data_IF_245599482977
#
_entry.id   IF_245599482977
#
_cell.length_a   1.000
_cell.length_b   1.000
_cell.length_c   1.000
_cell.angle_alpha   90.00
_cell.angle_beta   90.00
_cell.angle_gamma   90.00
#
_symmetry.space_group_name_H-M   'P 1'
#
loop_
_entity.id
_entity.type
_entity.pdbx_description
1 polymer ?
#
# COMPACT_ATOMS: atom_id res chain seq x y z
N UNK A 1 -10.20 9.98 7.11
CA UNK A 1 -9.39 10.34 7.30
C UNK A 1 -8.24 10.43 6.63
N UNK A 2 -8.69 9.96 4.84
CA UNK A 2 -7.93 9.28 4.15
C UNK A 2 -8.03 10.64 2.94
N UNK A 3 -6.38 11.34 2.38
CA UNK A 3 -6.31 12.01 1.05
C UNK A 3 -7.97 12.06 -0.17
N UNK A 4 -7.99 13.20 0.10
CA UNK A 4 -9.49 13.25 -0.80
C UNK A 4 -8.94 12.47 -2.58
N UNK A 5 -8.32 12.65 -2.81
CA UNK A 5 -7.44 11.85 -4.63
C UNK A 5 -7.54 10.32 -3.87
N UNK A 6 -6.65 9.87 -2.66
CA UNK A 6 -6.76 8.39 -2.68
C UNK A 6 -8.32 8.06 -2.40
N UNK A 7 -9.20 8.45 -2.00
CA UNK A 7 -10.59 8.24 -1.87
C UNK A 7 -11.34 7.97 -3.21
N UNK A 8 -11.03 9.43 -4.16
CA UNK A 8 -11.41 9.31 -5.39
C UNK A 8 -11.01 7.84 -6.24
N UNK A 9 -9.71 7.58 -5.88
CA UNK A 9 -9.02 6.57 -7.00
C UNK A 9 -9.66 5.18 -6.10
N UNK A 10 -9.54 5.20 -5.60
CA UNK A 10 -10.93 4.08 -4.36
C UNK A 10 -12.25 3.78 -5.41
N UNK A 11 -12.58 5.06 -5.08
CA UNK A 11 -14.47 5.09 -5.62
C UNK A 11 -14.27 4.34 -7.16
N UNK A 12 -13.44 4.87 -7.96
CA UNK A 12 -13.20 4.67 -9.45
C UNK A 12 -13.21 2.92 -9.63
N UNK A 13 -11.67 2.61 -8.78
CA UNK A 13 -11.56 1.27 -9.16
C UNK A 13 -12.73 0.08 -8.65
N UNK A 14 -13.17 0.44 -7.02
CA UNK A 14 -13.79 -0.33 -6.44
C UNK A 14 -15.29 -0.21 -6.90
N UNK A 15 -16.53 0.96 -7.71
CA UNK A 15 -17.19 0.88 -8.32
C UNK A 15 -17.31 0.20 -9.57
N UNK A 16 -16.25 -0.08 -10.45
CA UNK A 16 -16.18 -0.58 -11.11
C UNK A 16 -16.11 -2.05 -11.11
N UNK A 17 -15.44 -2.63 -10.21
CA UNK A 17 -15.80 -3.97 -9.10
C UNK A 17 -16.70 -4.52 -8.60
N UNK A 18 -17.84 -3.30 -8.75
CA UNK A 18 -18.58 -3.63 -7.45
C UNK A 18 -18.79 -3.79 -6.26
N UNK A 19 -17.44 -3.58 -5.37
CA UNK A 19 -16.80 -3.29 -4.51
C UNK A 19 -17.60 -1.77 -3.76
N UNK A 20 -18.65 -1.97 -2.47
CA UNK A 20 -18.93 -0.38 -1.75
C UNK A 20 -18.02 -0.37 -1.22
N UNK A 21 -17.75 1.11 -1.16
CA UNK A 21 -16.27 1.91 -0.14
C UNK A 21 -17.62 2.55 0.39
N UNK A 22 -17.44 2.13 1.88
CA UNK A 22 -18.01 2.67 2.85
C UNK A 22 -17.41 4.25 3.81
N UNK A 23 -17.45 5.03 3.82
CA UNK A 23 -16.64 6.22 4.75
C UNK A 23 -16.94 5.73 6.10
N UNK A 24 -15.72 6.26 7.20
CA UNK A 24 -16.11 6.20 8.41
C UNK A 24 -16.03 7.42 8.95
N UNK A 25 -16.65 7.42 9.87
CA UNK A 25 -16.63 8.69 10.76
C UNK A 25 -15.10 9.30 11.53
N UNK A 26 -14.92 10.49 12.31
CA UNK A 26 -13.53 10.42 12.47
C UNK A 26 -14.31 10.45 14.35
N UNK A 27 -12.94 10.27 15.00
CA UNK A 27 -12.72 11.41 16.50
C UNK A 27 -12.22 12.14 16.67
N UNK A 28 -12.78 13.20 17.64
CA UNK A 28 -12.68 14.70 18.15
C UNK A 28 -11.71 14.63 17.99
N UNK A 29 -10.05 13.90 18.35
CA UNK A 29 -8.89 14.15 18.17
C UNK A 29 -8.84 13.72 16.39
N UNK A 30 -9.42 13.79 15.38
CA UNK A 30 -9.07 13.56 13.78
C UNK A 30 -8.53 12.16 13.54
N UNK A 31 -8.82 11.40 14.26
CA UNK A 31 -8.11 9.79 14.12
C UNK A 31 -9.88 9.18 13.30
N UNK A 32 -9.19 8.02 13.13
CA UNK A 32 -10.35 7.00 12.42
C UNK A 32 -11.17 6.33 13.52
N UNK A 33 -12.71 6.34 13.73
CA UNK A 33 -13.86 5.85 14.29
C UNK A 33 -13.87 4.49 13.91
N UNK A 34 -13.85 3.44 15.01
CA UNK A 34 -14.78 2.61 14.61
C UNK A 34 -15.77 2.35 14.91
N UNK A 35 -16.03 3.10 15.94
CA UNK A 35 -17.51 2.95 16.84
C UNK A 35 -18.96 2.78 15.47
N UNK A 36 -19.25 3.21 15.28
CA UNK A 36 -20.44 2.86 13.98
C UNK A 36 -20.49 1.87 13.14
N UNK A 37 -19.11 1.15 13.21
CA UNK A 37 -19.46 0.13 12.28
C UNK A 37 -20.14 -0.90 13.17
N UNK A 38 -21.18 -1.40 12.74
CA UNK A 38 -22.20 -2.49 13.58
C UNK A 38 -21.27 -4.02 13.30
N UNK A 39 -21.26 -4.99 13.32
CA UNK A 39 -21.08 -6.71 13.30
C UNK A 39 -21.68 -7.08 12.20
N UNK A 40 -21.53 -6.18 11.07
CA UNK A 40 -21.64 -6.45 9.27
C UNK A 40 -20.39 -7.02 8.98
N UNK A 41 -20.86 -8.33 8.42
CA UNK A 41 -20.11 -10.01 8.58
C UNK A 41 -19.18 -9.95 7.46
N UNK A 42 -18.92 -8.78 6.29
CA UNK A 42 -18.59 -8.87 5.63
C UNK A 42 -17.15 -7.60 5.05
N UNK A 43 -16.55 -7.12 5.74
CA UNK A 43 -15.82 -6.39 5.69
C UNK A 43 -14.22 -6.66 5.40
N UNK A 44 -14.09 -6.50 3.95
CA UNK A 44 -13.03 -6.91 2.71
C UNK A 44 -12.05 -6.64 3.13
N UNK A 45 -11.68 -5.28 3.46
CA UNK A 45 -10.38 -4.39 4.46
C UNK A 45 -10.76 -3.46 4.95
N UNK A 46 -9.76 -2.95 6.01
CA UNK A 46 -10.38 -1.18 6.20
C UNK A 46 -9.25 -0.72 5.36
N UNK A 47 -8.88 0.38 4.69
CA UNK A 47 -8.27 1.05 4.70
C UNK A 47 -8.31 2.41 5.25
N UNK A 48 -6.88 3.13 6.00
CA UNK A 48 -6.21 3.77 7.19
C UNK A 48 -5.06 4.32 6.11
N UNK A 49 -5.23 6.08 6.47
CA UNK A 49 -3.91 6.38 5.84
C UNK A 49 -3.19 7.03 7.39
N UNK A 50 -1.58 6.80 7.75
CA UNK A 50 -1.17 7.06 8.70
C UNK A 50 0.32 7.90 8.75
N UNK A 51 0.75 8.76 8.94
CA UNK A 51 -0.07 9.60 9.28
C UNK A 51 -1.08 10.38 8.70
N UNK A 52 -2.37 10.51 8.74
CA UNK A 52 -3.10 10.91 7.89
C UNK A 52 -3.63 12.45 7.48
N UNK A 53 -4.33 12.50 6.81
CA UNK A 53 -4.20 13.79 5.99
C UNK A 53 -4.74 15.13 7.32
N UNK A 54 -4.50 14.89 8.08
CA UNK A 54 -5.02 16.32 9.56
C UNK A 54 -3.36 16.25 10.00
N UNK A 55 -2.43 15.29 9.76
CA UNK A 55 -1.34 14.57 10.55
C UNK A 55 -1.55 14.15 11.80
N UNK A 56 -2.68 12.82 11.89
CA UNK A 56 -2.84 12.29 12.98
C UNK A 56 -1.90 10.77 12.50
N UNK A 57 -1.51 10.38 13.78
CA UNK A 57 -1.10 8.70 13.86
C UNK A 57 -2.30 8.62 14.11
N UNK A 58 -2.51 7.05 13.32
CA UNK A 58 -3.58 6.14 13.99
C UNK A 58 -3.18 5.39 14.43
N UNK A 59 -4.28 5.00 15.52
CA UNK A 59 -3.78 3.37 16.28
C UNK A 59 -3.94 2.36 15.08
N UNK A 60 -3.26 2.34 14.36
CA UNK A 60 -2.64 1.21 13.15
C UNK A 60 -3.17 -0.65 14.28
N UNK A 61 -2.17 -0.48 15.09
CA UNK A 61 -2.89 -1.53 16.00
C UNK A 61 -3.83 -2.60 16.74
N UNK A 62 -4.35 -1.49 17.04
CA UNK A 62 -6.09 -1.54 17.39
C UNK A 62 -6.89 -1.80 15.66
N UNK A 63 -6.73 -1.43 15.13
CA UNK A 63 -7.49 -1.40 13.96
C UNK A 63 -6.90 -2.63 13.02
N UNK A 64 -5.64 -3.21 13.16
CA UNK A 64 -5.33 -4.51 12.64
C UNK A 64 -5.96 -5.72 13.51
N UNK A 65 -6.66 -5.48 14.93
CA UNK A 65 -6.70 -6.81 15.68
C UNK A 65 -7.85 -6.58 15.21
N UNK A 66 -9.05 -5.32 15.37
CA UNK A 66 -10.11 -5.04 14.79
C UNK A 66 -10.74 -5.66 13.97
N UNK A 67 -10.14 -5.43 12.52
CA UNK A 67 -10.59 -6.11 11.21
C UNK A 67 -10.10 -7.07 11.44
N UNK A 68 -9.07 -7.95 11.38
CA UNK A 68 -8.12 -9.45 11.52
C UNK A 68 -9.74 -10.45 12.10
N UNK A 69 -10.15 -9.29 13.00
CA UNK A 69 -11.21 -10.51 13.88
C UNK A 69 -12.18 -11.04 13.05
N UNK A 70 -12.27 -9.97 12.48
CA UNK A 70 -13.52 -9.92 10.84
C UNK A 70 -12.95 -10.83 9.31
N UNK A 71 -12.00 -11.28 9.19
CA UNK A 71 -11.33 -12.00 8.66
C UNK A 71 -10.99 -10.74 7.13
N UNK A 72 -11.25 -9.76 7.46
CA UNK A 72 -10.80 -8.86 6.90
C UNK A 72 -9.11 -7.87 6.36
N UNK A 73 -8.92 -7.34 5.92
CA UNK A 73 -7.25 -6.63 5.81
C UNK A 73 -7.16 -5.05 6.14
N UNK A 74 -6.04 -4.87 7.10
CA UNK A 74 -5.35 -3.73 6.96
C UNK A 74 -4.65 -3.58 5.92
N UNK A 75 -5.34 -2.26 5.31
CA UNK A 75 -4.20 -1.53 4.43
C UNK A 75 -4.46 -0.07 4.79
N UNK A 76 -3.00 -0.02 5.09
CA UNK A 76 -2.32 1.83 5.47
C UNK A 76 -1.79 2.10 4.13
N UNK A 77 -2.38 3.48 3.67
CA UNK A 77 -1.76 4.06 3.09
C UNK A 77 -1.13 5.32 3.49
N UNK A 78 0.11 6.11 2.94
CA UNK A 78 1.21 7.20 3.64
C UNK A 78 1.16 8.38 2.31
N UNK A 79 1.13 9.61 2.85
CA UNK A 79 1.65 10.26 1.68
C UNK A 79 3.17 10.92 1.92
N UNK A 80 3.44 10.70 3.48
CA UNK A 80 4.93 11.22 3.32
C UNK A 80 5.88 9.92 4.27
N UNK A 81 6.64 9.08 3.24
CA UNK A 81 7.62 8.08 3.87
C UNK A 81 8.19 8.39 4.62
N UNK A 82 8.87 9.54 5.33
CA UNK A 82 10.10 10.06 6.30
C UNK A 82 9.48 9.73 7.35
N UNK A 83 7.87 10.17 7.57
CA UNK A 83 7.57 9.79 9.16
C UNK A 83 7.71 8.73 9.66
N UNK A 84 7.74 7.50 8.60
CA UNK A 84 8.51 6.31 9.60
C UNK A 84 10.21 6.23 10.02
N UNK A 85 10.74 7.07 9.61
CA UNK A 85 12.21 7.31 10.37
C UNK A 85 11.55 7.43 11.99
N UNK A 86 10.58 8.08 11.95
CA UNK A 86 10.72 8.26 13.82
C UNK A 86 9.11 7.35 14.33
N UNK A 87 8.30 7.40 13.63
CA UNK A 87 7.11 6.05 14.30
C UNK A 87 7.12 4.95 13.52
N UNK A 88 6.41 3.84 14.23
CA UNK A 88 6.25 1.92 14.33
C UNK A 88 5.87 2.22 12.76
N UNK A 89 6.25 0.69 11.78
CA UNK A 89 6.14 0.77 10.64
C UNK A 89 4.76 0.34 10.97
N UNK A 90 3.98 0.69 9.71
CA UNK A 90 2.44 -0.22 9.86
C UNK A 90 2.45 -1.47 9.43
N UNK A 91 3.55 -2.18 8.65
CA UNK A 91 3.82 -3.62 9.02
C UNK A 91 3.62 -4.26 10.27
N UNK A 92 4.54 -3.38 11.26
CA UNK A 92 4.99 -4.02 12.59
C UNK A 92 3.98 -3.91 13.32
N UNK A 93 3.01 -2.56 13.22
CA UNK A 93 1.43 -2.55 14.05
C UNK A 93 0.39 -3.43 12.82
N UNK A 94 0.66 -4.45 12.13
CA UNK A 94 -0.22 -5.28 11.74
C UNK A 94 -0.95 -5.10 10.38
N UNK A 95 -0.58 -4.20 9.54
CA UNK A 95 -0.91 -3.65 8.30
C UNK A 95 -0.64 -5.01 7.29
N UNK A 96 -1.54 -5.49 6.47
CA UNK A 96 -1.29 -6.64 5.56
C UNK A 96 -0.38 -5.70 4.19
N UNK A 97 -1.38 -4.51 3.88
CA UNK A 97 -0.37 -3.72 2.71
C UNK A 97 -0.60 -2.56 3.16
N UNK A 98 0.77 -2.02 2.64
CA UNK A 98 1.31 -0.91 2.80
C UNK A 98 1.56 -0.14 1.38
N UNK A 99 0.87 1.11 1.21
CA UNK A 99 1.16 1.87 -0.19
C UNK A 99 1.30 3.53 0.50
N UNK A 100 2.45 4.20 -0.68
CA UNK A 100 2.35 5.08 -0.58
C UNK A 100 3.21 6.12 -1.73
N UNK A 101 3.39 7.45 -0.93
CA UNK A 101 4.62 8.27 -1.83
C UNK A 101 5.84 8.16 -1.22
N UNK A 102 7.12 7.55 -1.87
CA UNK A 102 8.42 7.88 -1.69
C UNK A 102 9.25 9.08 -2.33
N UNK A 103 8.60 10.17 -2.70
CA UNK A 103 9.02 11.28 -3.17
C UNK A 103 10.26 12.01 -2.51
N UNK A 104 10.28 12.52 -1.01
CA UNK A 104 10.69 12.55 0.11
C UNK A 104 12.12 11.92 0.46
N UNK A 105 12.58 10.74 -0.46
CA UNK A 105 13.40 10.24 -0.40
C UNK A 105 14.42 10.26 -1.06
N UNK A 106 14.45 11.89 -1.61
CA UNK A 106 15.25 12.38 -2.78
C UNK A 106 14.94 12.66 -3.78
N UNK A 107 13.65 13.04 -4.29
CA UNK A 107 12.98 13.77 -5.56
C UNK A 107 12.48 14.77 -4.54
N UNK A 108 13.08 15.64 -5.72
CA UNK A 108 12.97 16.93 -5.42
C UNK A 108 10.87 17.67 -5.81
N UNK A 109 10.27 18.37 -5.56
CA UNK A 109 8.92 18.62 -5.58
C UNK A 109 8.38 19.29 -7.07
N UNK A 110 9.62 19.85 -7.96
CA UNK A 110 9.48 20.07 -9.05
C UNK A 110 7.98 20.15 -9.75
N UNK A 111 7.27 20.66 -9.41
CA UNK A 111 6.11 21.33 -9.56
C UNK A 111 4.86 19.99 -9.72
N UNK A 112 4.83 19.34 -8.98
CA UNK A 112 3.92 18.21 -8.96
C UNK A 112 4.53 17.37 -9.53
N UNK A 113 5.89 17.06 -9.64
CA UNK A 113 6.13 15.49 -10.07
C UNK A 113 7.74 15.60 -10.52
N UNK A 114 8.49 14.42 -10.42
CA UNK A 114 8.21 13.09 -10.58
C UNK A 114 8.23 12.42 -9.21
N UNK A 115 7.07 11.54 -9.17
CA UNK A 115 6.88 10.41 -7.99
C UNK A 115 7.29 9.23 -7.90
N UNK A 116 7.21 8.78 -6.80
CA UNK A 116 7.81 7.07 -7.06
C UNK A 116 6.59 6.70 -5.87
N UNK A 117 5.84 5.83 -6.06
CA UNK A 117 5.02 4.83 -5.74
C UNK A 117 6.04 3.65 -4.83
N UNK A 118 5.74 3.97 -3.69
CA UNK A 118 6.11 2.65 -2.28
C UNK A 118 4.70 1.78 -2.02
N UNK A 119 4.93 0.28 -2.29
CA UNK A 119 4.01 -0.96 -2.21
C UNK A 119 4.99 -1.70 -0.86
N UNK A 120 4.14 -2.29 -0.04
CA UNK A 120 5.07 -3.23 0.17
C UNK A 120 3.90 -4.67 1.14
N UNK A 121 3.85 -5.73 1.31
CA UNK A 121 3.06 -6.72 1.79
C UNK A 121 3.29 -7.65 2.47
N UNK A 122 2.15 -8.63 3.11
CA UNK A 122 3.08 -9.24 3.69
C UNK A 122 3.16 -10.53 3.22
N UNK A 123 4.49 -11.25 2.93
CA UNK A 123 4.68 -12.90 2.28
C UNK A 123 3.39 -13.30 2.03
N UNK A 124 2.22 -13.56 2.48
CA UNK A 124 1.16 -14.29 1.85
C UNK A 124 0.74 -13.83 0.45
N UNK A 125 0.62 -12.42 0.52
CA UNK A 125 -0.13 -11.64 -0.68
C UNK A 125 1.02 -11.30 -1.52
N UNK A 126 2.07 -11.93 -1.66
CA UNK A 126 3.68 -11.67 -2.34
C UNK A 126 3.27 -11.77 -4.20
N UNK A 127 2.17 -12.90 -4.64
CA UNK A 127 1.91 -13.13 -5.95
C UNK A 127 0.35 -12.19 -6.02
N UNK A 128 0.19 -11.78 -5.45
CA UNK A 128 -1.33 -10.96 -6.00
C UNK A 128 -0.35 -9.32 -5.61
N UNK A 129 0.67 -9.10 -5.28
CA UNK A 129 1.48 -7.75 -5.69
C UNK A 129 1.88 -7.15 -6.78
N UNK A 130 0.94 -5.91 -7.45
CA UNK A 130 1.06 -5.40 -8.49
C UNK A 130 2.73 -4.87 -9.08
N UNK A 131 3.50 -5.25 -10.31
CA UNK A 131 4.58 -5.26 -10.42
C UNK A 131 5.67 -5.96 -10.33
N UNK A 132 6.99 -5.70 -10.91
CA UNK A 132 7.69 -6.68 -10.63
C UNK A 132 8.49 -7.02 -9.23
N UNK A 133 9.31 -8.31 -9.16
CA UNK A 133 9.82 -8.50 -8.19
C UNK A 133 11.11 -9.04 -8.31
N UNK A 134 12.35 -8.29 -8.18
CA UNK A 134 13.59 -8.99 -8.26
C UNK A 134 14.05 -9.58 -6.69
N UNK A 135 14.58 -11.16 -6.97
CA UNK A 135 15.04 -11.47 -6.00
C UNK A 135 16.22 -11.98 -5.66
N UNK A 136 17.38 -11.64 -4.92
CA UNK A 136 18.78 -11.95 -4.77
C UNK A 136 18.94 -13.47 -4.73
N UNK A 137 20.07 -14.06 -5.76
CA UNK A 137 20.24 -15.22 -6.12
C UNK A 137 22.04 -15.34 -6.01
N UNK A 138 22.49 -16.46 -6.50
CA UNK A 138 24.06 -16.19 -6.94
C UNK A 138 24.21 -16.90 -8.27
N UNK A 139 25.10 -16.48 -8.89
CA UNK A 139 25.56 -16.63 -10.65
C UNK A 139 26.04 -17.69 -10.54
N UNK A 140 26.76 -18.70 -11.61
CA UNK A 140 27.35 -19.92 -11.74
C UNK A 140 28.04 -19.92 -11.14
N UNK A 141 29.49 -18.97 -10.49
CA UNK A 141 30.66 -18.89 -10.24
C UNK A 141 30.20 -18.00 -8.44
N UNK A 142 29.12 -18.85 -7.97
CA UNK A 142 28.57 -18.34 -6.55
C UNK A 142 28.61 -16.84 -6.18
N UNK A 143 28.96 -16.06 -6.44
CA UNK A 143 28.51 -14.10 -6.96
C UNK A 143 27.00 -14.11 -6.25
N UNK A 144 27.03 -12.97 -5.82
CA UNK A 144 25.43 -12.43 -5.64
C UNK A 144 24.66 -11.83 -6.93
N UNK A 145 23.61 -12.50 -7.48
CA UNK A 145 23.08 -11.65 -8.26
C UNK A 145 21.83 -11.43 -8.15
N UNK A 146 21.28 -11.04 -8.65
CA UNK A 146 19.51 -10.54 -8.92
C UNK A 146 18.62 -11.43 -10.28
N UNK A 147 17.65 -11.50 -9.78
CA UNK A 147 16.55 -12.03 -11.06
C UNK A 147 15.36 -11.91 -11.28
N UNK A 148 14.75 -11.47 -12.30
CA UNK A 148 13.46 -11.09 -11.80
C UNK A 148 12.51 -12.21 -11.46
N UNK A 149 11.74 -12.34 -10.79
CA UNK A 149 10.48 -13.25 -9.86
C UNK A 149 9.48 -13.34 -10.32
N UNK A 150 8.88 -14.53 -10.61
CA UNK A 150 7.25 -14.38 -10.80
C UNK A 150 6.73 -14.10 -11.78
N UNK A 151 7.17 -14.12 -12.89
CA UNK A 151 7.27 -13.65 -14.49
C UNK A 151 5.91 -14.22 -14.89
N UNK A 152 5.81 -15.47 -14.62
CA UNK A 152 4.14 -15.93 -14.85
C UNK A 152 2.96 -14.99 -14.62
N UNK A 153 3.51 -13.85 -13.17
CA UNK A 153 1.93 -12.92 -13.26
C UNK A 153 2.00 -11.91 -13.92
N UNK A 154 2.78 -11.83 -14.96
CA UNK A 154 3.05 -11.02 -15.95
C UNK A 154 2.28 -11.22 -17.21
N UNK A 155 2.29 -9.97 -18.51
CA UNK A 155 1.00 -9.90 -19.22
C UNK A 155 1.33 -10.85 -20.60
N UNK A 156 2.95 -11.09 -20.94
CA UNK A 156 3.34 -11.46 -21.71
C UNK A 156 3.17 -13.00 -21.58
N UNK A 157 2.94 -13.79 -20.66
CA UNK A 157 2.82 -14.91 -20.01
C UNK A 157 1.40 -15.15 -20.07
N UNK A 158 0.36 -14.41 -19.16
CA UNK A 158 -0.57 -14.18 -18.47
C UNK A 158 -1.94 -13.92 -19.41
N UNK A 159 -1.33 -13.08 -20.16
CA UNK A 159 -2.10 -11.99 -21.29
C UNK A 159 -3.58 -11.23 -20.18
N UNK A 160 -4.53 -11.51 -20.29
CA UNK A 160 -5.50 -10.69 -19.73
C UNK A 160 -5.93 -11.12 -18.69
N UNK A 161 -4.96 -11.89 -17.92
CA UNK A 161 -5.19 -13.03 -16.27
C UNK A 161 -3.95 -12.47 -15.60
N UNK A 162 -3.10 -10.87 -16.00
CA UNK A 162 -2.42 -10.66 -15.27
C UNK A 162 -2.74 -10.08 -14.57
N UNK A 163 -1.50 -10.35 -13.27
CA UNK A 163 -1.59 -9.67 -12.24
C UNK A 163 -1.20 -7.86 -11.97
N UNK A 164 0.33 -8.33 -12.85
CA UNK A 164 1.21 -7.56 -13.27
C UNK A 164 1.29 -6.64 -14.24
N UNK A 165 0.29 -5.39 -14.37
CA UNK A 165 0.38 -4.78 -15.23
C UNK A 165 0.92 -3.51 -15.06
N UNK A 166 1.88 -3.37 -14.37
CA UNK A 166 2.39 -1.98 -14.23
C UNK A 166 3.90 -1.56 -15.10
N UNK A 167 3.83 -0.44 -16.25
CA UNK A 167 5.26 0.33 -16.80
C UNK A 167 5.95 0.19 -15.66
N UNK A 168 6.97 -0.06 -15.84
CA UNK A 168 8.57 0.45 -14.94
C UNK A 168 8.94 1.38 -15.49
N UNK A 169 8.62 2.48 -15.62
CA UNK A 169 9.24 3.98 -16.03
C UNK A 169 9.58 4.83 -15.13
N UNK A 170 9.84 4.23 -13.57
CA UNK A 170 10.31 5.10 -12.70
C UNK A 170 11.53 4.49 -11.61
N UNK A 171 12.20 3.64 -12.97
CA UNK A 171 13.58 3.06 -12.44
C UNK A 171 14.26 4.18 -12.32
N UNK A 172 14.44 5.66 -12.56
CA UNK A 172 15.71 6.36 -12.44
C UNK A 172 15.02 7.26 -10.78
N UNK A 173 13.96 7.38 -10.38
CA UNK A 173 13.13 8.06 -9.99
C UNK A 173 13.65 7.12 -8.67
N UNK A 174 13.33 5.66 -8.51
CA UNK A 174 13.68 4.41 -7.92
C UNK A 174 15.08 4.50 -7.08
N UNK A 175 16.21 4.56 -8.19
CA UNK A 175 17.56 5.17 -7.89
C UNK A 175 17.65 6.16 -6.88
N UNK A 176 17.30 7.08 -7.38
CA UNK A 176 17.64 8.22 -6.77
C UNK A 176 17.11 8.31 -5.69
N UNK A 177 16.18 7.41 -4.73
CA UNK A 177 15.44 7.47 -3.92
C UNK A 177 15.81 6.37 -2.96
N UNK A 178 16.80 5.51 -3.67
CA UNK A 178 17.55 4.33 -3.02
C UNK A 178 18.64 4.48 -2.53
#
# INVERSE_FOLDING_TARGET
ALHPHYRTVLDTYCNANGIEVRDLTMTEEGGTSLEHLKDDAELAALIVQSPNVFGVVEHLAEQAEWIHARKGLLITGFTEAMAYGLLATPGSQGADIVCGEGQSFGLSQAFGGPYLGLMATRKAFVRNLPGRLVGQTVDNKGKRAFVLTLSTREQHIRREKAVSNICSNAGLCAMTCA
#
